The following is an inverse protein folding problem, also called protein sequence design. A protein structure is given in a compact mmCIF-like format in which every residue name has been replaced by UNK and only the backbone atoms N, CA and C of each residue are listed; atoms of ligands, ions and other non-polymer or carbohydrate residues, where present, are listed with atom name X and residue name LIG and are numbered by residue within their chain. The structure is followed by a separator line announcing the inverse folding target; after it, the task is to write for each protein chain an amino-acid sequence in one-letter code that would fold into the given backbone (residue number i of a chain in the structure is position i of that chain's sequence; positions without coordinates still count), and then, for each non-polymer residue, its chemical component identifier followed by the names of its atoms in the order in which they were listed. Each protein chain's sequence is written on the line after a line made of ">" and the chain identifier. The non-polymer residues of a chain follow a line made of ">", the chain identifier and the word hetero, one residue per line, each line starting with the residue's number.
data_IF_018473565122
#
_entry.id   IF_018473565122
#
_cell.length_a   1.000
_cell.length_b   1.000
_cell.length_c   1.000
_cell.angle_alpha   90.00
_cell.angle_beta   90.00
_cell.angle_gamma   90.00
#
_symmetry.space_group_name_H-M   'P 1'
#
loop_
_entity.id
_entity.type
_entity.pdbx_description
1 polymer ?
#
# COMPACT_ATOMS: atom_id res chain seq x y z
N UNK A 1 -13.41 42.35 12.50
CA UNK A 1 -13.01 41.47 11.04
C UNK A 1 -12.53 40.39 11.71
N UNK A 2 -11.49 40.55 11.63
CA UNK A 2 -10.29 39.68 11.99
C UNK A 2 -11.11 38.72 13.54
N UNK A 3 -11.65 38.65 14.27
CA UNK A 3 -12.32 38.09 15.42
C UNK A 3 -13.45 37.10 14.85
N UNK A 4 -14.37 38.00 14.08
CA UNK A 4 -16.01 37.39 13.16
C UNK A 4 -15.13 35.89 12.25
N UNK A 5 -13.68 36.42 11.47
CA UNK A 5 -13.45 35.26 10.67
C UNK A 5 -12.96 34.54 11.45
N UNK A 6 -12.28 34.13 12.64
CA UNK A 6 -11.70 33.55 13.46
C UNK A 6 -13.21 32.32 14.46
N UNK A 7 -14.02 33.54 14.66
CA UNK A 7 -14.86 32.93 14.95
C UNK A 7 -16.08 32.03 14.12
N UNK A 8 -15.72 32.26 13.01
CA UNK A 8 -16.50 31.46 11.80
C UNK A 8 -15.83 29.92 11.77
N UNK A 9 -14.99 30.38 11.36
CA UNK A 9 -13.66 29.08 11.62
C UNK A 9 -13.80 27.66 12.76
N UNK A 10 -13.68 28.31 13.50
CA UNK A 10 -13.92 27.77 15.42
C UNK A 10 -15.44 27.42 15.22
N UNK A 11 -16.21 27.58 15.05
CA UNK A 11 -17.37 26.93 15.24
C UNK A 11 -18.11 26.25 14.31
N UNK A 12 -18.03 26.98 13.07
CA UNK A 12 -18.54 25.95 11.89
C UNK A 12 -17.82 25.21 11.00
N UNK A 13 -16.40 25.19 11.01
CA UNK A 13 -15.73 24.48 10.62
C UNK A 13 -14.94 23.31 11.00
N UNK A 14 -13.85 23.87 12.15
CA UNK A 14 -12.94 23.30 13.26
C UNK A 14 -13.42 21.92 13.73
N UNK A 15 -12.79 21.06 13.91
CA UNK A 15 -12.92 19.99 14.42
C UNK A 15 -14.18 19.01 13.45
N UNK A 16 -14.24 19.38 12.07
CA UNK A 16 -15.50 18.51 11.42
C UNK A 16 -14.56 17.59 10.58
N UNK A 17 -15.34 16.17 11.03
CA UNK A 17 -14.77 15.09 9.58
C UNK A 17 -15.72 15.09 8.62
N UNK A 18 -15.03 15.80 7.22
CA UNK A 18 -15.78 15.83 6.27
C UNK A 18 -16.05 14.42 5.52
N UNK A 19 -15.51 13.40 5.84
CA UNK A 19 -15.47 11.97 5.65
C UNK A 19 -16.94 11.51 6.58
N UNK A 20 -17.13 12.13 7.01
CA UNK A 20 -18.51 11.28 7.79
C UNK A 20 -19.85 12.40 7.30
N UNK A 21 -20.88 11.50 7.05
CA UNK A 21 -21.86 12.44 6.67
C UNK A 21 -22.96 12.96 7.70
N UNK A 22 -22.76 12.52 8.49
CA UNK A 22 -23.06 13.22 9.63
C UNK A 22 -22.85 14.51 10.27
N UNK A 23 -21.70 14.39 10.03
CA UNK A 23 -20.43 16.02 10.23
C UNK A 23 -20.71 16.58 9.34
N UNK A 24 -20.70 16.44 8.11
CA UNK A 24 -21.23 16.92 6.96
C UNK A 24 -22.65 17.50 6.83
N UNK A 25 -23.97 16.98 7.56
CA UNK A 25 -25.00 17.47 7.42
C UNK A 25 -24.98 18.48 8.69
N UNK A 26 -24.08 18.44 9.91
CA UNK A 26 -24.12 19.18 11.29
C UNK A 26 -23.58 20.64 10.39
N UNK A 27 -22.69 20.51 9.57
CA UNK A 27 -21.62 21.45 9.51
C UNK A 27 -22.78 22.50 8.34
N UNK A 28 -23.88 21.52 7.45
CA UNK A 28 -24.44 22.63 6.62
C UNK A 28 -25.27 23.16 7.23
N UNK A 29 -25.81 22.87 8.63
CA UNK A 29 -26.86 23.08 9.29
C UNK A 29 -26.28 24.21 9.94
N UNK A 30 -25.18 24.25 10.63
CA UNK A 30 -24.76 25.41 11.46
C UNK A 30 -23.98 26.75 10.15
N UNK A 31 -23.98 26.31 9.36
CA UNK A 31 -24.39 27.51 7.74
C UNK A 31 -25.57 27.86 7.99
N UNK A 32 -26.68 27.63 7.63
CA UNK A 32 -27.43 28.12 7.31
C UNK A 32 -28.07 28.85 8.84
N UNK A 33 -27.91 28.05 9.72
CA UNK A 33 -28.27 28.87 11.29
C UNK A 33 -27.42 30.07 11.97
N UNK A 34 -26.09 30.19 11.47
CA UNK A 34 -25.03 31.38 11.14
C UNK A 34 -25.76 32.77 10.31
N UNK A 35 -26.08 32.38 9.09
CA UNK A 35 -26.97 33.19 8.28
C UNK A 35 -28.61 33.43 8.43
N UNK A 36 -29.16 32.90 9.23
CA UNK A 36 -30.50 32.97 9.91
C UNK A 36 -30.53 33.73 10.95
N UNK A 37 -29.22 33.41 11.80
CA UNK A 37 -29.23 34.23 13.51
C UNK A 37 -27.99 35.11 13.31
N UNK A 38 -28.35 35.89 14.37
CA UNK A 38 -27.36 36.91 14.46
C UNK A 38 -26.61 36.37 16.14
N UNK A 39 -24.94 35.34 15.44
CA UNK A 39 -24.83 34.74 16.45
C UNK A 39 -23.39 35.73 17.32
N UNK A 40 -23.44 37.10 17.40
CA UNK A 40 -22.70 37.85 18.14
C UNK A 40 -23.23 38.56 19.07
N UNK A 41 -24.71 38.22 19.49
CA UNK A 41 -25.47 38.59 20.78
C UNK A 41 -26.08 37.23 21.38
N UNK A 42 -26.13 37.33 22.37
CA UNK A 42 -27.24 36.22 23.59
C UNK A 42 -28.16 36.43 23.26
N UNK A 43 -28.91 37.48 22.25
CA UNK A 43 -30.03 37.51 22.32
C UNK A 43 -30.18 36.99 20.30
N UNK A 44 -30.53 35.63 20.26
CA UNK A 44 -30.73 35.24 19.20
C UNK A 44 -31.81 36.07 17.97
N UNK A 45 -31.37 36.87 17.40
CA UNK A 45 -32.11 37.57 16.98
C UNK A 45 -31.82 37.60 15.36
N UNK A 46 -32.76 36.77 14.90
CA UNK A 46 -33.26 36.57 13.18
C UNK A 46 -32.50 37.37 12.55
N UNK A 47 -31.82 36.80 11.34
CA UNK A 47 -30.92 37.87 10.53
C UNK A 47 -31.67 37.53 9.27
N UNK A 48 -31.70 38.77 8.90
CA UNK A 48 -32.09 38.29 6.87
C UNK A 48 -30.82 37.94 6.01
N UNK A 49 -30.71 36.98 5.43
CA UNK A 49 -29.43 36.44 4.80
C UNK A 49 -29.41 37.20 3.58
N UNK A 50 -30.31 37.82 3.23
CA UNK A 50 -30.42 38.98 1.87
C UNK A 50 -29.74 40.34 2.18
N UNK A 51 -29.37 40.28 3.57
CA UNK A 51 -28.49 41.47 4.29
C UNK A 51 -27.20 40.95 4.20
N UNK A 52 -26.60 39.94 4.38
CA UNK A 52 -25.76 39.29 4.66
C UNK A 52 -24.85 38.87 2.90
N UNK A 53 -25.57 38.36 2.00
CA UNK A 53 -25.41 37.43 0.93
C UNK A 53 -26.15 38.04 -0.06
N UNK A 54 -25.20 38.85 -0.91
CA UNK A 54 -25.46 39.41 -2.00
C UNK A 54 -27.22 38.49 -3.14
N UNK A 55 -25.63 37.13 -3.28
CA UNK A 55 -26.99 36.63 -4.48
C UNK A 55 -26.75 34.85 -3.66
N UNK A 56 -28.21 35.29 -2.85
CA UNK A 56 -28.51 33.66 -2.18
C UNK A 56 -28.03 32.15 -2.71
N UNK A 57 -29.11 32.37 -4.33
CA UNK A 57 -28.79 31.35 -5.10
C UNK A 57 -27.76 30.61 -5.54
N UNK A 58 -26.16 31.20 -5.50
CA UNK A 58 -24.92 31.36 -6.23
C UNK A 58 -24.62 31.09 -4.87
N UNK A 59 -24.71 31.50 -3.58
CA UNK A 59 -23.99 31.02 -2.00
C UNK A 59 -24.53 29.73 -1.88
N UNK A 60 -25.82 29.51 -1.91
CA UNK A 60 -26.48 28.10 -1.39
C UNK A 60 -26.09 26.90 -2.88
N UNK A 61 -25.75 27.10 -4.23
CA UNK A 61 -25.35 25.97 -5.21
C UNK A 61 -24.27 26.55 -4.65
N UNK A 62 -23.27 26.80 -3.98
CA UNK A 62 -21.69 26.75 -3.87
C UNK A 62 -21.86 25.82 -2.46
N UNK A 63 -22.28 26.31 -1.57
CA UNK A 63 -22.10 25.75 -0.16
C UNK A 63 -22.43 23.99 -0.09
N UNK A 64 -23.80 24.10 -1.12
CA UNK A 64 -24.75 22.29 -0.92
C UNK A 64 -23.76 21.70 -2.25
N UNK A 65 -23.58 22.61 -3.61
CA UNK A 65 -22.25 21.45 -4.34
C UNK A 65 -21.32 20.68 -4.04
N UNK A 66 -20.56 21.26 -2.91
CA UNK A 66 -19.28 20.81 -1.66
C UNK A 66 -18.10 20.89 -3.20
N UNK A 67 -18.08 22.10 -4.00
CA UNK A 67 -17.35 21.74 -4.71
C UNK A 67 -16.09 22.88 -3.93
N UNK A 68 -15.98 22.83 -3.22
CA UNK A 68 -14.71 23.49 -2.48
C UNK A 68 -14.15 22.34 -1.78
N UNK A 69 -14.34 21.05 -1.22
CA UNK A 69 -13.93 19.70 -1.09
C UNK A 69 -13.45 19.23 -2.09
N UNK A 70 -12.25 18.60 -2.16
CA UNK A 70 -11.12 17.79 -3.56
C UNK A 70 -11.05 16.24 -2.76
N UNK A 71 -11.83 15.27 -3.46
CA UNK A 71 -11.47 14.07 -2.92
C UNK A 71 -9.67 13.98 -2.84
N UNK A 72 -8.89 13.60 -2.09
CA UNK A 72 -7.67 13.48 -1.69
C UNK A 72 -7.54 11.20 -1.80
N UNK A 73 -6.65 11.04 -2.24
CA UNK A 73 -6.90 9.61 -2.03
C UNK A 73 -5.35 8.89 -1.65
N UNK A 74 -5.54 8.58 -0.62
CA UNK A 74 -4.29 7.95 -0.36
C UNK A 74 -4.27 6.49 0.12
N UNK A 75 -3.51 6.11 -0.22
CA UNK A 75 -2.89 4.32 -0.45
C UNK A 75 -2.52 4.02 0.81
N UNK A 76 -3.38 2.88 1.20
CA UNK A 76 -3.27 2.44 2.93
C UNK A 76 -2.54 0.55 2.58
N UNK A 77 -2.00 0.06 3.19
CA UNK A 77 -1.34 -1.40 3.18
C UNK A 77 -1.52 -1.43 4.86
N UNK A 78 -2.63 -2.44 4.93
CA UNK A 78 -3.05 -2.60 6.35
C UNK A 78 -3.49 -1.81 7.44
N UNK A 79 -3.86 -0.26 7.26
CA UNK A 79 -4.30 0.74 7.42
C UNK A 79 -3.16 1.28 8.19
N UNK A 80 -1.89 1.34 7.41
CA UNK A 80 -1.01 2.23 7.28
C UNK A 80 -0.89 2.93 6.03
N UNK A 81 -0.80 4.61 6.05
CA UNK A 81 -0.65 5.10 5.06
C UNK A 81 0.76 4.76 4.34
N UNK A 82 1.01 5.38 2.92
CA UNK A 82 2.60 5.18 2.31
C UNK A 82 3.56 5.46 2.82
N UNK A 83 3.41 7.06 3.61
CA UNK A 83 4.33 7.70 4.50
C UNK A 83 4.85 6.67 5.56
N UNK A 84 3.89 5.98 6.60
CA UNK A 84 4.17 5.54 7.58
C UNK A 84 4.63 4.03 6.79
N UNK A 85 5.03 3.67 5.50
CA UNK A 85 5.56 2.53 5.58
C UNK A 85 6.94 2.38 5.43
N UNK A 86 7.81 1.51 5.48
CA UNK A 86 9.64 1.18 5.22
C UNK A 86 9.63 1.72 4.18
N UNK A 87 11.41 1.51 3.80
CA UNK A 87 11.76 1.79 2.43
C UNK A 87 11.46 0.00 1.82
N UNK A 88 11.46 -0.82 2.83
CA UNK A 88 11.49 -2.11 1.79
C UNK A 88 10.11 -2.21 1.86
N UNK A 89 9.05 -2.14 2.06
CA UNK A 89 7.82 -2.26 2.12
C UNK A 89 7.08 -1.06 1.14
N UNK A 90 7.68 -0.37 0.96
CA UNK A 90 7.33 1.01 -0.42
C UNK A 90 8.23 0.62 -1.57
N UNK A 91 8.71 -0.12 -1.64
CA UNK A 91 9.79 -0.87 -2.61
C UNK A 91 8.86 -1.97 -3.29
N UNK A 92 8.65 -2.91 -2.69
CA UNK A 92 7.43 -4.20 -2.40
C UNK A 92 6.21 -3.32 -2.86
N UNK A 93 5.38 -2.91 -2.34
CA UNK A 93 4.43 -1.99 -2.93
C UNK A 93 4.59 -1.58 -3.99
N UNK A 94 5.35 -0.95 -4.91
CA UNK A 94 5.64 -0.37 -5.99
C UNK A 94 5.53 -1.47 -7.14
N UNK A 95 6.39 -2.61 -6.52
CA UNK A 95 6.31 -3.87 -7.44
C UNK A 95 5.30 -4.48 -7.61
N UNK A 96 4.54 -4.54 -6.65
CA UNK A 96 2.88 -5.36 -6.77
C UNK A 96 2.17 -4.40 -7.37
N UNK A 97 2.27 -3.47 -7.75
CA UNK A 97 1.80 -2.12 -8.36
C UNK A 97 1.82 -2.20 -9.96
N UNK A 98 3.35 -2.20 -10.31
CA UNK A 98 3.77 -2.35 -11.14
C UNK A 98 3.32 -3.93 -12.20
N UNK A 99 3.30 -5.55 -11.63
CA UNK A 99 2.82 -5.86 -11.59
C UNK A 99 1.40 -6.64 -12.14
N UNK A 100 0.41 -5.75 -11.16
CA UNK A 100 -0.69 -5.59 -11.04
C UNK A 100 -1.37 -4.98 -12.31
N UNK A 101 -0.80 -3.57 -12.32
CA UNK A 101 -1.12 -2.63 -13.60
C UNK A 101 -0.60 -2.99 -14.75
N UNK A 102 0.55 -3.03 -15.13
CA UNK A 102 1.30 -3.67 -16.28
C UNK A 102 0.77 -4.78 -16.90
N UNK A 103 -0.36 -4.86 -17.72
CA UNK A 103 -0.68 -5.90 -18.62
C UNK A 103 -0.10 -6.52 -19.77
N UNK A 104 1.16 -5.76 -20.30
CA UNK A 104 2.43 -6.47 -21.05
C UNK A 104 3.32 -7.36 -21.05
N UNK A 105 2.98 -8.15 -22.30
CA UNK A 105 3.54 -9.55 -22.05
C UNK A 105 5.13 -9.47 -21.76
N UNK A 106 5.60 -8.02 -21.83
CA UNK A 106 6.98 -8.12 -21.65
C UNK A 106 7.85 -8.53 -20.81
N UNK A 107 9.12 -9.67 -20.87
CA UNK A 107 9.66 -10.24 -19.57
C UNK A 107 10.15 -9.03 -18.96
N UNK A 108 10.52 -9.55 -17.73
CA UNK A 108 11.20 -8.62 -16.46
C UNK A 108 12.07 -9.44 -15.87
N UNK A 109 13.12 -8.70 -15.81
CA UNK A 109 14.29 -9.00 -14.60
C UNK A 109 14.25 -8.26 -13.33
N UNK A 110 13.99 -8.79 -12.34
CA UNK A 110 13.73 -8.53 -10.83
C UNK A 110 15.50 -8.73 -10.16
N UNK A 111 16.03 -8.16 -9.27
CA UNK A 111 17.05 -8.22 -8.24
C UNK A 111 16.93 -8.24 -7.19
N UNK A 112 17.05 -9.41 -6.18
CA UNK A 112 16.07 -9.27 -4.40
C UNK A 112 15.05 -8.42 -4.54
N UNK A 113 13.72 -9.10 -5.08
CA UNK A 113 12.97 -8.06 -4.55
C UNK A 113 12.12 -8.21 -3.01
N UNK A 114 12.57 -9.42 -2.32
CA UNK A 114 12.38 -9.37 -0.98
C UNK A 114 13.53 -8.33 0.23
N UNK A 115 14.41 -7.60 -1.05
CA UNK A 115 15.25 -7.10 -0.08
C UNK A 115 14.41 -5.90 1.06
N UNK A 116 15.02 -5.57 2.04
CA UNK A 116 14.36 -5.05 3.09
C UNK A 116 12.88 -5.44 3.78
N UNK A 117 11.98 -6.87 3.44
CA UNK A 117 11.13 -6.91 4.00
C UNK A 117 11.15 -8.35 4.41
N UNK A 118 10.44 -8.72 5.86
CA UNK A 118 10.65 -9.85 6.80
C UNK A 118 9.31 -11.21 5.45
N UNK A 119 10.18 -12.45 5.93
CA UNK A 119 9.51 -13.70 5.23
C UNK A 119 7.97 -13.35 4.74
N UNK A 120 7.58 -13.36 6.27
CA UNK A 120 5.86 -13.36 6.51
C UNK A 120 5.27 -12.20 4.84
N UNK A 121 5.95 -11.03 5.21
CA UNK A 121 5.47 -9.81 4.14
C UNK A 121 5.71 -10.45 2.40
N UNK A 122 6.98 -10.98 2.53
CA UNK A 122 7.35 -11.82 1.13
C UNK A 122 6.27 -12.72 0.89
N UNK A 123 5.71 -13.49 1.59
CA UNK A 123 5.11 -14.72 1.54
C UNK A 123 3.38 -14.27 1.18
N UNK A 124 2.86 -13.08 1.61
CA UNK A 124 1.80 -12.95 1.69
C UNK A 124 1.28 -11.59 0.64
N UNK A 125 2.36 -10.82 0.32
CA UNK A 125 2.40 -9.53 -0.43
C UNK A 125 2.99 -10.36 -1.68
N UNK A 126 4.47 -10.63 -1.71
CA UNK A 126 4.69 -10.62 -3.36
C UNK A 126 4.26 -11.87 -4.20
N UNK A 127 4.63 -13.15 -3.41
CA UNK A 127 4.21 -13.94 -3.88
C UNK A 127 2.58 -14.27 -4.79
N UNK A 128 1.81 -14.08 -4.03
CA UNK A 128 -0.11 -13.96 -5.04
C UNK A 128 0.46 -13.17 -6.58
N UNK A 129 1.27 -12.02 -6.29
CA UNK A 129 1.40 -11.29 -7.49
C UNK A 129 1.85 -11.45 -8.94
N UNK A 130 3.36 -12.00 -8.30
CA UNK A 130 4.39 -12.90 -9.06
C UNK A 130 3.81 -13.80 -9.68
N UNK A 131 3.01 -14.79 -8.73
CA UNK A 131 2.18 -16.12 -9.16
C UNK A 131 1.04 -15.47 -10.27
N UNK A 132 0.19 -14.52 -10.22
CA UNK A 132 -0.63 -14.39 -11.36
C UNK A 132 -0.03 -13.50 -12.58
N UNK A 133 1.52 -12.67 -11.89
CA UNK A 133 1.90 -11.76 -13.51
C UNK A 133 2.98 -13.28 -14.57
N UNK A 134 3.43 -14.21 -14.16
CA UNK A 134 4.07 -15.19 -14.74
C UNK A 134 3.09 -16.02 -15.44
N UNK A 135 1.91 -15.61 -15.31
CA UNK A 135 0.58 -16.80 -16.44
C UNK A 135 1.03 -16.13 -17.13
N UNK A 136 0.85 -14.52 -17.68
CA UNK A 136 0.66 -13.99 -18.26
C UNK A 136 2.29 -12.99 -18.89
N UNK A 137 2.86 -13.40 -18.55
CA UNK A 137 4.97 -13.16 -18.56
C UNK A 137 5.45 -13.50 -18.02
N UNK A 138 7.20 -13.55 -18.46
CA UNK A 138 8.04 -14.24 -18.38
C UNK A 138 8.81 -12.99 -17.33
N UNK A 139 9.13 -14.14 -16.18
CA UNK A 139 9.77 -13.49 -14.91
C UNK A 139 10.96 -13.71 -14.81
N UNK A 140 12.12 -13.26 -14.67
CA UNK A 140 13.46 -13.72 -14.18
C UNK A 140 13.76 -13.06 -13.13
N UNK A 141 13.92 -13.85 -12.04
CA UNK A 141 14.56 -13.33 -10.37
C UNK A 141 15.78 -13.76 -10.33
N UNK A 142 16.30 -12.99 -8.83
CA UNK A 142 17.95 -13.39 -8.27
C UNK A 142 17.24 -13.45 -6.79
N UNK A 143 17.14 -14.22 -6.51
CA UNK A 143 16.37 -14.31 -5.04
C UNK A 143 17.28 -15.34 -4.27
N UNK A 144 16.88 -15.05 -2.61
CA UNK A 144 17.88 -15.64 -2.02
C UNK A 144 16.36 -16.65 -0.78
N UNK A 145 15.65 -15.96 -0.93
CA UNK A 145 14.41 -16.09 -0.04
C UNK A 145 13.49 -17.37 -0.98
N UNK A 146 13.43 -18.55 0.09
CA UNK A 146 12.63 -19.73 -0.44
C UNK A 146 11.48 -19.36 -0.68
N UNK A 147 10.87 -18.21 -0.22
CA UNK A 147 8.96 -17.76 -0.53
C UNK A 147 8.69 -17.66 -1.70
N UNK A 148 10.20 -17.05 -2.67
CA UNK A 148 10.14 -16.45 -3.85
C UNK A 148 10.13 -17.26 -5.06
N UNK A 149 11.89 -18.60 -4.32
CA UNK A 149 12.17 -19.63 -5.16
C UNK A 149 11.32 -20.49 -5.13
N UNK A 150 10.36 -21.29 -4.34
CA UNK A 150 9.45 -22.19 -3.82
C UNK A 150 8.18 -22.25 -3.99
N UNK A 151 7.55 -21.21 -3.03
CA UNK A 151 6.48 -20.62 -3.04
C UNK A 151 5.45 -20.16 -4.22
N UNK A 152 6.75 -19.15 -4.93
CA UNK A 152 5.92 -18.99 -6.11
C UNK A 152 5.99 -19.57 -7.01
N UNK A 153 6.30 -20.81 -7.23
CA UNK A 153 6.36 -21.98 -8.20
C UNK A 153 7.32 -21.84 -9.05
N UNK A 154 8.29 -21.78 -8.86
CA UNK A 154 9.39 -21.82 -10.22
C UNK A 154 9.33 -22.24 -10.81
N UNK A 155 9.21 -22.24 -12.71
CA UNK A 155 9.45 -23.49 -13.41
C UNK A 155 10.58 -24.03 -13.68
N UNK A 156 11.54 -22.83 -13.28
CA UNK A 156 13.28 -23.04 -13.66
C UNK A 156 13.56 -22.88 -12.58
N UNK A 157 14.65 -23.37 -12.08
CA UNK A 157 15.85 -23.05 -10.88
C UNK A 157 17.19 -23.07 -11.86
N UNK A 158 17.75 -22.19 -11.81
CA UNK A 158 19.11 -21.44 -12.22
C UNK A 158 20.07 -21.67 -10.75
N UNK A 159 20.72 -22.30 -10.63
CA UNK A 159 21.41 -22.72 -9.66
C UNK A 159 23.33 -22.16 -10.04
N UNK A 160 23.50 -21.35 -9.34
CA UNK A 160 24.77 -20.61 -9.58
C UNK A 160 26.07 -21.29 -8.72
N UNK A 161 27.48 -21.82 -8.77
CA UNK A 161 28.77 -22.11 -7.64
C UNK A 161 29.38 -21.01 -8.20
N UNK A 162 29.93 -20.43 -7.34
CA UNK A 162 30.99 -20.30 -7.84
C UNK A 162 33.06 -20.62 -6.18
N UNK A 163 33.20 -21.66 -7.11
CA UNK A 163 33.82 -22.42 -6.42
C UNK A 163 35.88 -21.34 -6.22
N UNK A 164 35.52 -20.58 -4.78
CA UNK A 164 36.55 -19.52 -4.52
C UNK A 164 37.98 -20.08 -4.40
N UNK A 165 38.01 -21.31 -3.83
CA UNK A 165 39.41 -21.82 -3.58
C UNK A 165 39.95 -22.12 -4.95
N UNK A 166 39.33 -22.80 -5.98
CA UNK A 166 39.74 -23.24 -7.24
C UNK A 166 40.08 -21.80 -8.39
N UNK A 167 39.97 -21.15 -7.94
CA UNK A 167 40.06 -19.90 -9.00
C UNK A 167 38.77 -19.36 -9.35
N UNK A 168 38.13 -19.26 -8.51
CA UNK A 168 37.05 -19.08 -8.65
C UNK A 168 35.94 -19.45 -9.87
N UNK A 169 36.53 -20.66 -10.07
CA UNK A 169 35.43 -21.62 -10.98
C UNK A 169 34.31 -21.45 -10.93
N UNK A 170 33.47 -21.28 -12.14
CA UNK A 170 31.81 -20.13 -12.15
C UNK A 170 31.19 -21.82 -12.55
N UNK A 171 30.23 -22.33 -12.15
CA UNK A 171 29.60 -23.49 -12.60
C UNK A 171 28.10 -23.38 -12.26
N UNK A 172 27.33 -23.59 -13.35
CA UNK A 172 26.00 -23.34 -13.40
C UNK A 172 25.44 -24.83 -13.70
N UNK A 173 24.06 -25.07 -12.95
CA UNK A 173 22.98 -25.96 -13.27
C UNK A 173 21.89 -25.46 -12.97
N UNK A 174 20.81 -25.77 -14.64
CA UNK A 174 19.15 -25.79 -13.99
C UNK A 174 18.31 -26.99 -14.10
N UNK A 175 17.31 -26.81 -13.74
CA UNK A 175 16.01 -27.59 -13.85
C UNK A 175 14.88 -27.38 -13.13
N UNK A 176 13.86 -28.04 -13.03
CA UNK A 176 12.95 -27.80 -12.16
C UNK A 176 12.51 -28.08 -11.24
N UNK A 177 12.01 -27.69 -10.05
CA UNK A 177 11.97 -27.58 -8.49
C UNK A 177 11.62 -29.20 -7.91
N UNK A 178 11.37 -29.69 -9.25
CA UNK A 178 11.07 -31.53 -8.78
C UNK A 178 12.49 -32.34 -9.37
N UNK A 179 13.05 -31.74 -10.21
CA UNK A 179 14.15 -32.28 -10.02
C UNK A 179 15.48 -33.06 -9.10
N UNK A 180 15.73 -33.59 -9.00
CA UNK A 180 16.31 -34.07 -7.28
C UNK A 180 17.80 -33.37 -6.71
N UNK A 181 18.19 -33.62 -8.22
CA UNK A 181 19.64 -32.77 -8.35
C UNK A 181 19.66 -31.51 -7.36
N UNK A 182 18.33 -30.54 -8.28
CA UNK A 182 18.43 -29.40 -8.17
C UNK A 182 17.38 -29.21 -6.76
N UNK A 183 16.31 -29.75 -6.17
CA UNK A 183 16.09 -30.36 -5.34
C UNK A 183 17.29 -30.08 -3.52
N UNK A 184 17.74 -31.07 -4.21
CA UNK A 184 18.98 -30.86 -3.23
C UNK A 184 19.94 -29.74 -3.26
N UNK A 185 20.11 -29.14 -3.98
CA UNK A 185 20.97 -28.08 -3.96
C UNK A 185 20.24 -26.47 -3.39
N UNK A 186 19.36 -26.34 -4.06
CA UNK A 186 17.91 -25.50 -3.44
C UNK A 186 17.87 -25.66 -1.95
N UNK A 187 17.85 -26.88 -1.33
CA UNK A 187 17.86 -27.12 0.05
C UNK A 187 18.91 -26.48 0.99
N UNK A 188 20.41 -27.43 0.06
CA UNK A 188 21.38 -26.92 0.80
C UNK A 188 21.38 -25.04 0.71
N UNK A 189 21.46 -24.73 -0.44
CA UNK A 189 21.21 -23.10 -0.75
C UNK A 189 20.48 -22.31 0.38
N UNK A 190 19.46 -22.82 0.65
CA UNK A 190 17.71 -22.26 0.71
C UNK A 190 17.69 -22.06 2.07
N UNK A 191 18.13 -23.56 2.78
CA UNK A 191 17.47 -23.96 4.23
C UNK A 191 18.63 -24.21 4.72
N UNK A 192 19.98 -24.11 4.11
CA UNK A 192 21.42 -24.35 4.95
C UNK A 192 21.35 -26.20 5.44
N UNK A 193 20.96 -26.67 4.52
CA UNK A 193 21.31 -28.47 4.58
C UNK A 193 19.88 -29.32 4.72
N UNK A 194 19.40 -30.35 4.31
CA UNK A 194 18.71 -30.87 4.65
C UNK A 194 18.55 -31.24 6.21
N UNK A 195 19.46 -31.85 7.26
CA UNK A 195 19.52 -32.14 8.27
C UNK A 195 19.00 -30.77 9.51
N UNK A 196 19.57 -29.85 8.81
CA UNK A 196 19.26 -28.95 9.56
C UNK A 196 17.88 -28.55 9.91
N UNK A 197 17.02 -28.33 8.21
CA UNK A 197 15.56 -28.24 8.40
C UNK A 197 14.98 -29.14 9.23
N UNK A 198 15.61 -30.72 8.93
CA UNK A 198 15.03 -31.64 9.92
C UNK A 198 14.29 -31.02 11.39
N UNK A 199 15.99 -31.08 11.81
CA UNK A 199 16.08 -30.61 13.05
C UNK A 199 15.32 -29.39 13.74
N UNK A 200 14.79 -28.19 12.91
CA UNK A 200 14.07 -27.69 12.93
C UNK A 200 12.67 -27.87 12.85
N UNK A 201 11.93 -28.69 11.79
CA UNK A 201 10.98 -29.22 11.24
C UNK A 201 10.91 -29.85 12.64
N UNK A 202 11.17 -30.96 13.18
CA UNK A 202 10.95 -31.25 14.54
C UNK A 202 10.29 -30.71 15.60
N UNK A 203 11.80 -29.57 16.00
CA UNK A 203 11.03 -28.77 17.07
C UNK A 203 9.77 -28.19 17.53
N UNK A 204 9.33 -27.74 16.05
CA UNK A 204 8.28 -26.94 15.82
C UNK A 204 7.08 -27.63 16.12
N UNK A 205 7.24 -29.15 16.11
CA UNK A 205 5.86 -30.17 16.21
C UNK A 205 6.11 -31.10 17.49
N UNK A 206 6.92 -30.80 18.31
CA UNK A 206 6.68 -31.53 19.91
C UNK A 206 6.35 -30.24 20.66
#
# INVERSE_FOLDING_TARGET
>A
MENSKKMLWENVVEDRNFESKEDVEEFLKRVVEYLETDMRTDQMASTYIGDIVSNRNEFYSYVFSMDFLSPKYEMMQNGKSLDELSPGEKGALLLVFYLALDKTEMPIMIDQPEDNLDNHSVAKILVPYIKSAKEHRQIIMVTHNPNLAIVADAEQIIYVNIDKSNGNKFECSTGSIENSEINEKIVDVLEGTMPAFKTRSNKYHE
#
